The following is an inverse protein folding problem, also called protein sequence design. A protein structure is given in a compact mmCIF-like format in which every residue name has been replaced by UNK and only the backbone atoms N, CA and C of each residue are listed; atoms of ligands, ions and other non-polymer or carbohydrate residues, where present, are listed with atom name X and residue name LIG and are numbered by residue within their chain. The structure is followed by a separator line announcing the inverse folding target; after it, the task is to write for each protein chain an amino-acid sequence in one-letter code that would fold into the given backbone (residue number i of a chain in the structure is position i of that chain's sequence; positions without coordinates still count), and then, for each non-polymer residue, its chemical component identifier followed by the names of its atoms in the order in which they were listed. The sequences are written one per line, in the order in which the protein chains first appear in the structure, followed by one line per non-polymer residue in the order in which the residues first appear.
data_IF_493055268342
#
_entry.id   IF_493055268342
#
_cell.length_a   1.000
_cell.length_b   1.000
_cell.length_c   1.000
_cell.angle_alpha   90.00
_cell.angle_beta   90.00
_cell.angle_gamma   90.00
#
_symmetry.space_group_name_H-M   'P 1'
#
loop_
_entity.id
_entity.type
_entity.pdbx_description
1 polymer ?
#
# COMPACT_ATOMS: atom_id res chain seq x y z
N UNK A 1 -6.75 -56.35 3.75
CA UNK A 1 -6.22 -55.58 3.60
C UNK A 1 -5.59 -54.56 2.69
N UNK A 2 -6.08 -54.93 1.17
CA UNK A 2 -5.47 -53.73 -0.17
C UNK A 2 -6.31 -52.37 0.54
N UNK A 3 -7.87 -53.02 1.20
CA UNK A 3 -8.61 -51.50 1.36
C UNK A 3 -8.14 -50.90 2.62
N UNK A 4 -7.45 -51.25 3.71
CA UNK A 4 -6.91 -50.77 5.02
C UNK A 4 -5.73 -49.95 3.85
N UNK A 5 -5.13 -50.50 2.83
CA UNK A 5 -4.08 -49.78 2.73
C UNK A 5 -3.95 -48.36 1.88
N UNK A 6 -5.46 -48.59 0.81
CA UNK A 6 -5.98 -47.57 -0.17
C UNK A 6 -6.05 -46.21 1.12
N UNK A 7 -7.16 -46.87 1.84
CA UNK A 7 -7.42 -45.72 3.06
C UNK A 7 -6.47 -44.58 3.72
N UNK A 8 -4.86 -45.75 4.15
CA UNK A 8 -4.21 -45.40 4.82
C UNK A 8 -3.15 -44.41 3.86
N UNK A 9 -3.13 -44.81 2.68
CA UNK A 9 -2.76 -44.00 1.72
C UNK A 9 -3.57 -42.12 1.43
N UNK A 10 -4.90 -42.72 1.52
CA UNK A 10 -5.77 -41.32 1.38
C UNK A 10 -5.55 -40.39 2.96
N UNK A 11 -5.27 -41.20 3.89
CA UNK A 11 -4.74 -40.30 5.27
C UNK A 11 -3.62 -39.43 5.11
N UNK A 12 -2.77 -40.20 4.71
CA UNK A 12 -1.12 -39.72 4.45
C UNK A 12 -1.41 -38.87 3.65
N UNK A 13 -1.88 -38.50 2.28
CA UNK A 13 -1.57 -37.69 1.05
C UNK A 13 -3.20 -36.43 1.59
N UNK A 14 -3.98 -36.54 2.51
CA UNK A 14 -4.35 -35.08 3.09
C UNK A 14 -3.19 -34.59 4.31
N UNK A 15 -2.37 -35.32 5.03
CA UNK A 15 -1.42 -34.87 5.89
C UNK A 15 -0.68 -33.92 5.40
N UNK A 16 -0.32 -34.40 3.95
CA UNK A 16 0.72 -33.37 2.86
C UNK A 16 0.55 -31.99 2.24
N UNK A 17 -0.51 -31.50 2.55
CA UNK A 17 -1.57 -30.37 2.51
C UNK A 17 -1.09 -29.67 3.87
N UNK A 18 0.15 -29.05 3.85
CA UNK A 18 0.48 -27.97 4.77
C UNK A 18 -0.22 -26.93 4.62
N UNK A 19 -1.13 -26.07 5.22
CA UNK A 19 -1.33 -24.89 4.32
C UNK A 19 -0.60 -24.22 4.01
N UNK A 20 -0.27 -23.84 2.72
CA UNK A 20 0.59 -22.98 2.44
C UNK A 20 -0.19 -21.71 2.97
N UNK A 21 0.14 -21.07 4.12
CA UNK A 21 -0.39 -19.77 4.56
C UNK A 21 -0.34 -18.70 3.27
N UNK A 22 -1.50 -18.65 2.85
CA UNK A 22 -1.82 -17.34 2.22
C UNK A 22 -0.96 -16.40 3.09
N UNK A 23 -0.18 -15.88 3.14
CA UNK A 23 -0.02 -14.77 3.77
C UNK A 23 -0.24 -13.39 3.10
N UNK A 24 -2.06 -12.91 4.24
CA UNK A 24 -2.30 -12.30 3.79
C UNK A 24 -1.33 -10.63 3.73
N UNK A 25 -0.96 -10.50 2.18
CA UNK A 25 -0.44 -9.26 2.14
C UNK A 25 -0.38 -8.33 2.95
N UNK A 26 -1.53 -7.49 3.20
CA UNK A 26 -2.01 -6.76 4.24
C UNK A 26 -2.42 -7.45 5.43
N UNK A 27 -1.53 -6.53 6.13
CA UNK A 27 -1.37 -6.71 8.01
C UNK A 27 -3.07 -5.92 8.08
N UNK A 28 -3.65 -6.59 8.87
CA UNK A 28 -5.13 -5.88 9.98
C UNK A 28 -3.80 -5.30 10.63
N UNK A 29 -5.06 -3.87 11.16
CA UNK A 29 -5.01 -3.27 12.44
C UNK A 29 -5.00 -3.96 13.75
N UNK A 30 -5.29 -4.73 13.90
CA UNK A 30 -5.62 -5.80 15.28
C UNK A 30 -4.22 -6.68 15.28
N UNK A 31 -3.81 -7.02 14.02
CA UNK A 31 -2.28 -7.53 13.92
C UNK A 31 -1.14 -6.70 14.29
N UNK A 32 -1.04 -5.33 13.49
CA UNK A 32 -0.42 -4.33 14.65
C UNK A 32 -0.17 -4.17 15.52
N UNK A 33 -1.52 -3.80 15.74
CA UNK A 33 -1.68 -3.60 17.69
C UNK A 33 -1.36 -4.92 18.37
N UNK A 34 -1.00 -5.81 18.45
CA UNK A 34 -0.47 -7.37 19.07
C UNK A 34 0.91 -6.86 18.67
N UNK A 35 1.34 -6.48 17.49
CA UNK A 35 2.95 -6.28 17.37
C UNK A 35 3.86 -5.19 18.44
N UNK A 36 2.68 -4.20 17.99
CA UNK A 36 2.88 -3.06 19.38
C UNK A 36 3.27 -3.25 20.78
N UNK A 37 2.03 -3.94 21.05
CA UNK A 37 2.02 -4.52 22.46
C UNK A 37 3.60 -5.16 22.43
N UNK A 38 4.02 -6.52 21.89
CA UNK A 38 5.05 -6.96 21.67
C UNK A 38 5.69 -6.01 21.76
N UNK A 39 6.38 -5.61 21.24
CA UNK A 39 7.59 -4.23 21.06
C UNK A 39 7.61 -3.47 22.78
N UNK A 40 6.53 -3.49 23.25
CA UNK A 40 6.47 -2.55 24.63
C UNK A 40 6.93 -3.42 25.61
N UNK A 41 6.03 -4.13 25.15
CA UNK A 41 6.64 -5.43 26.27
C UNK A 41 8.27 -5.90 26.39
N UNK A 42 8.67 -6.23 25.19
CA UNK A 42 9.96 -6.58 24.85
C UNK A 42 10.65 -5.23 25.86
N UNK A 43 10.38 -4.19 25.30
CA UNK A 43 11.19 -2.62 25.53
C UNK A 43 11.55 -2.74 26.84
N UNK A 44 10.09 -2.76 27.43
CA UNK A 44 10.21 -2.75 28.83
C UNK A 44 10.51 -3.69 30.20
N UNK A 45 10.36 -5.21 29.23
CA UNK A 45 11.24 -6.15 30.16
C UNK A 45 9.97 -6.68 31.18
N UNK A 46 8.63 -6.36 30.84
CA UNK A 46 7.61 -6.83 31.62
C UNK A 46 6.11 -6.63 30.66
N UNK A 47 5.20 -7.07 31.13
CA UNK A 47 4.03 -7.13 30.55
C UNK A 47 2.94 -5.22 31.21
N UNK A 48 2.93 -5.34 29.69
CA UNK A 48 2.60 -3.25 29.62
C UNK A 48 0.97 -3.41 29.22
N UNK A 49 0.37 -2.36 29.35
CA UNK A 49 -0.75 -2.17 28.93
C UNK A 49 -1.32 -1.81 27.13
N UNK A 50 -2.36 -2.03 26.73
CA UNK A 50 -2.10 -2.32 25.07
C UNK A 50 -1.70 -0.90 24.66
N UNK A 51 -1.23 -0.68 23.64
CA UNK A 51 -1.18 0.68 23.30
C UNK A 51 -2.19 1.06 22.17
N UNK A 52 -2.33 2.26 22.17
CA UNK A 52 -3.50 3.17 21.80
C UNK A 52 -3.38 2.98 19.99
N UNK A 53 -4.01 2.88 19.55
CA UNK A 53 -4.36 3.08 18.16
C UNK A 53 -4.33 4.82 17.79
N UNK A 54 -3.77 5.37 17.44
CA UNK A 54 -3.52 6.95 17.43
C UNK A 54 -3.69 6.93 15.51
N UNK A 55 -3.43 6.42 14.24
CA UNK A 55 -3.64 7.09 12.73
C UNK A 55 -3.00 6.26 11.92
N UNK A 56 -3.36 6.40 11.13
CA UNK A 56 -2.36 5.47 9.82
C UNK A 56 -1.90 6.16 8.64
N UNK A 57 -1.21 5.54 7.88
CA UNK A 57 -0.38 6.07 6.84
C UNK A 57 -1.40 6.48 6.04
N UNK A 58 -2.60 6.27 6.01
CA UNK A 58 -3.07 7.01 4.32
C UNK A 58 -3.25 7.58 3.91
N UNK A 59 -3.05 8.88 4.33
CA UNK A 59 -3.20 10.22 3.90
C UNK A 59 -1.87 10.42 2.79
N UNK A 60 -0.66 9.32 3.10
CA UNK A 60 1.02 9.25 2.24
C UNK A 60 0.70 8.27 1.56
N UNK A 61 -0.39 8.02 1.14
CA UNK A 61 0.07 7.14 -0.33
C UNK A 61 -0.90 7.83 -1.46
N UNK A 62 -0.95 7.16 -2.89
CA UNK A 62 -1.37 7.76 -3.54
C UNK A 62 -3.10 7.54 -3.41
N UNK A 63 -3.74 8.38 -3.92
CA UNK A 63 -5.02 8.30 -3.74
C UNK A 63 -6.19 7.97 -2.52
N UNK A 64 -5.27 7.65 -1.30
CA UNK A 64 -5.28 7.40 -0.34
C UNK A 64 -6.58 5.96 -0.22
N UNK A 65 -6.22 4.92 -0.99
CA UNK A 65 -6.95 4.31 -0.83
C UNK A 65 -6.35 2.84 0.24
N UNK A 66 -5.17 2.79 0.28
CA UNK A 66 -4.62 1.97 1.03
C UNK A 66 -4.21 2.30 2.38
N UNK A 67 -3.87 1.67 3.37
CA UNK A 67 -3.02 1.97 4.32
C UNK A 67 -1.80 1.35 4.27
N UNK A 68 -0.54 2.17 4.48
CA UNK A 68 0.90 1.66 4.27
C UNK A 68 1.34 1.21 5.74
N UNK A 69 0.52 2.06 6.83
CA UNK A 69 1.49 1.70 8.39
C UNK A 69 -0.04 1.64 9.08
N UNK A 70 0.11 1.44 10.11
CA UNK A 70 -0.51 2.00 11.33
C UNK A 70 0.45 2.68 12.93
N UNK A 71 -0.46 3.95 13.23
CA UNK A 71 0.73 4.31 14.51
C UNK A 71 -0.34 4.24 15.87
N UNK A 72 0.71 3.66 17.10
CA UNK A 72 0.26 2.94 18.24
C UNK A 72 1.11 4.13 19.05
N UNK A 73 0.13 4.69 20.35
CA UNK A 73 1.29 5.78 21.01
C UNK A 73 0.59 4.24 22.25
N UNK A 74 1.94 4.48 23.35
CA UNK A 74 1.93 3.69 24.53
C UNK A 74 1.07 4.63 25.86
N UNK A 75 0.30 4.02 26.46
CA UNK A 75 -0.07 5.19 27.27
C UNK A 75 0.33 5.77 28.60
N UNK A 76 1.86 5.34 28.85
CA UNK A 76 3.02 5.31 29.48
C UNK A 76 4.05 6.02 28.97
N UNK A 77 4.22 6.62 27.85
CA UNK A 77 4.82 7.07 26.79
C UNK A 77 5.60 6.70 25.63
N UNK A 78 5.85 6.64 24.80
CA UNK A 78 6.38 6.10 23.34
C UNK A 78 5.39 6.02 22.46
N UNK A 79 5.54 5.83 21.03
CA UNK A 79 4.99 4.64 20.00
C UNK A 79 5.71 4.11 18.75
N UNK A 80 5.10 3.16 18.41
CA UNK A 80 5.63 2.38 17.35
C UNK A 80 4.69 2.61 16.01
N UNK A 81 5.21 2.67 14.61
CA UNK A 81 4.82 2.44 13.36
C UNK A 81 5.09 1.01 13.26
N UNK A 82 3.99 0.40 12.44
CA UNK A 82 3.94 -1.19 12.04
C UNK A 82 3.41 -1.34 10.88
N UNK A 83 4.64 -1.79 9.79
CA UNK A 83 3.56 -2.06 8.67
C UNK A 83 2.22 -2.60 8.43
N UNK A 84 1.86 -2.08 7.68
CA UNK A 84 0.16 -2.61 7.34
C UNK A 84 0.88 -3.51 6.48
N UNK A 85 2.22 -4.16 5.04
CA UNK A 85 1.98 -4.85 4.75
C UNK A 85 3.40 -5.78 4.96
N UNK A 86 3.33 -6.64 4.37
CA UNK A 86 4.16 -8.07 5.06
C UNK A 86 5.25 -8.34 3.91
N UNK A 87 5.51 -7.78 2.73
CA UNK A 87 6.19 -7.38 1.48
C UNK A 87 7.22 -6.14 2.70
N UNK A 88 6.69 -5.30 3.18
CA UNK A 88 7.89 -4.30 4.22
C UNK A 88 8.14 -4.76 5.04
N UNK A 89 9.30 -4.08 5.83
CA UNK A 89 9.52 -4.65 7.56
C UNK A 89 8.50 -4.25 8.21
N UNK A 90 8.25 -5.49 9.13
CA UNK A 90 7.14 -5.15 10.61
C UNK A 90 7.11 -3.54 11.09
N UNK A 91 8.53 -3.46 11.73
CA UNK A 91 8.47 -1.83 12.65
C UNK A 91 9.23 -1.32 11.34
N UNK A 92 8.63 0.07 11.29
CA UNK A 92 9.05 0.82 10.74
C UNK A 92 9.80 2.05 11.49
N UNK A 93 9.44 2.43 12.64
CA UNK A 93 9.94 3.67 13.41
C UNK A 93 9.31 3.34 15.29
N UNK A 94 10.50 3.88 15.90
CA UNK A 94 9.68 3.57 16.76
C UNK A 94 10.55 4.76 17.74
N UNK A 95 9.78 5.14 19.41
CA UNK A 95 10.31 6.02 20.42
C UNK A 95 10.03 5.21 21.65
N UNK A 96 10.31 5.14 22.89
CA UNK A 96 10.24 4.77 23.95
C UNK A 96 9.57 6.11 24.64
N UNK A 97 9.76 6.90 24.22
CA UNK A 97 9.37 8.22 25.08
C UNK A 97 8.34 9.42 24.15
N UNK A 98 7.95 9.75 24.39
CA UNK A 98 6.96 11.46 23.82
C UNK A 98 5.45 10.13 23.68
N UNK A 99 4.97 11.15 22.44
CA UNK A 99 3.33 10.59 21.41
C UNK A 99 3.98 11.26 19.98
N UNK A 100 3.13 10.29 18.91
CA UNK A 100 3.02 10.59 17.84
C UNK A 100 2.54 11.08 17.14
N UNK A 101 1.37 12.37 16.90
CA UNK A 101 0.09 13.05 17.08
C UNK A 101 0.32 13.82 15.45
N UNK A 102 -0.66 12.89 14.43
CA UNK A 102 -0.93 13.58 13.18
C UNK A 102 -0.86 14.74 12.82
N UNK A 103 -1.01 16.01 13.59
CA UNK A 103 -1.52 17.14 13.85
C UNK A 103 0.22 17.88 13.98
N UNK A 104 1.09 17.25 14.40
CA UNK A 104 2.18 17.68 15.26
C UNK A 104 3.31 17.22 14.46
N UNK A 105 3.17 16.65 13.25
CA UNK A 105 3.74 15.54 12.31
C UNK A 105 5.10 17.11 11.86
N UNK A 106 6.49 17.40 11.49
CA UNK A 106 7.26 18.10 11.09
C UNK A 106 7.35 17.87 9.44
N UNK A 107 8.06 18.84 8.42
CA UNK A 107 7.75 18.75 7.53
C UNK A 107 8.38 17.72 6.83
N UNK A 108 9.59 17.17 7.82
CA UNK A 108 10.69 16.18 7.90
C UNK A 108 10.07 14.68 7.51
N UNK A 109 9.08 14.91 8.92
CA UNK A 109 8.36 13.58 9.43
C UNK A 109 7.26 13.12 8.34
N UNK A 110 6.88 14.58 7.70
CA UNK A 110 5.86 14.04 6.32
C UNK A 110 6.80 13.42 4.93
N UNK A 111 7.79 14.10 5.06
CA UNK A 111 8.36 13.84 3.98
C UNK A 111 8.48 12.05 4.02
N UNK A 112 9.06 11.44 5.06
CA UNK A 112 9.58 10.57 5.16
C UNK A 112 8.33 9.29 5.15
N UNK A 113 7.34 9.85 5.76
CA UNK A 113 5.76 8.98 5.57
C UNK A 113 5.30 9.05 3.93
N UNK A 114 5.61 10.00 3.16
CA UNK A 114 5.27 9.64 1.96
C UNK A 114 6.10 9.26 1.35
N UNK A 115 7.54 9.08 1.94
CA UNK A 115 8.23 8.28 0.83
C UNK A 115 8.10 6.77 1.38
N UNK A 116 7.54 6.53 3.12
CA UNK A 116 7.31 5.28 3.08
C UNK A 116 5.86 4.88 2.50
N UNK A 117 4.94 5.66 2.73
CA UNK A 117 3.58 5.25 1.92
C UNK A 117 3.70 5.28 0.83
N UNK A 118 4.68 5.38 -0.12
CA UNK A 118 4.69 5.21 -1.33
C UNK A 118 5.53 3.81 -2.13
N UNK A 119 6.39 3.82 -0.81
CA UNK A 119 7.11 2.60 -1.02
C UNK A 119 6.71 0.99 -0.96
N UNK A 120 5.69 1.23 0.40
CA UNK A 120 5.60 -0.14 0.72
C UNK A 120 3.86 0.29 -0.13
N UNK A 121 3.26 1.27 -1.11
CA UNK A 121 2.05 0.96 -1.68
C UNK A 121 2.85 0.53 -3.08
N UNK A 122 4.10 0.27 -3.64
CA UNK A 122 4.49 0.07 -4.73
C UNK A 122 5.22 -1.75 -4.82
N UNK A 123 5.47 -2.14 -3.38
CA UNK A 123 6.15 -3.18 -2.82
C UNK A 123 5.26 -4.44 -2.95
N UNK A 124 3.09 -3.38 -3.12
CA UNK A 124 2.63 -5.08 -3.14
C UNK A 124 2.33 -5.43 -4.66
N UNK A 125 2.76 -4.83 -5.47
CA UNK A 125 2.61 -5.06 -7.17
C UNK A 125 4.03 -5.67 -7.56
N UNK A 126 4.95 -5.71 -7.09
CA UNK A 126 6.21 -5.96 -6.97
C UNK A 126 6.36 -7.77 -7.45
N UNK A 127 6.49 -8.43 -7.72
CA UNK A 127 6.88 -9.67 -7.89
C UNK A 127 7.92 -10.23 -7.57
N UNK A 128 8.92 -9.78 -7.04
CA UNK A 128 10.69 -10.31 -6.21
C UNK A 128 9.99 -10.53 -4.93
N UNK A 129 10.67 -11.17 -4.10
CA UNK A 129 10.13 -12.19 -2.85
C UNK A 129 11.42 -11.15 -1.81
N UNK A 130 10.89 -9.89 -1.24
CA UNK A 130 11.52 -9.36 -0.07
C UNK A 130 11.97 -10.52 0.75
N UNK A 131 12.74 -11.02 0.85
CA UNK A 131 13.60 -12.58 1.87
C UNK A 131 13.78 -11.76 3.75
N UNK A 132 14.36 -10.82 3.36
CA UNK A 132 14.49 -10.47 4.76
C UNK A 132 13.41 -9.69 5.72
N UNK A 133 12.02 -9.43 5.21
CA UNK A 133 11.14 -8.57 5.81
C UNK A 133 10.09 -10.07 5.91
N UNK A 134 10.52 -11.28 5.00
CA UNK A 134 9.19 -11.94 5.15
C UNK A 134 10.14 -13.25 6.49
N UNK A 135 11.15 -13.03 6.65
CA UNK A 135 11.86 -13.71 7.62
C UNK A 135 11.38 -12.80 8.90
N UNK A 136 11.27 -11.64 9.19
CA UNK A 136 11.07 -10.84 10.06
C UNK A 136 9.97 -10.81 10.63
N UNK A 137 8.60 -11.15 10.05
CA UNK A 137 7.10 -11.06 9.62
C UNK A 137 7.32 -12.76 10.65
N UNK A 138 7.90 -13.60 9.70
CA UNK A 138 8.22 -15.14 10.27
C UNK A 138 8.85 -15.10 11.55
N UNK A 139 9.54 -14.45 12.53
CA UNK A 139 9.96 -14.62 13.60
C UNK A 139 10.08 -12.72 14.40
N UNK A 140 9.15 -12.64 14.73
CA UNK A 140 8.40 -11.18 15.38
C UNK A 140 9.68 -10.87 16.40
N UNK A 141 9.34 -12.24 17.50
CA UNK A 141 9.87 -12.09 18.60
C UNK A 141 11.82 -12.09 18.41
N UNK A 142 12.07 -12.87 17.70
CA UNK A 142 13.28 -12.70 17.62
C UNK A 142 14.08 -11.33 16.91
N UNK A 143 13.32 -10.75 15.94
CA UNK A 143 13.42 -9.52 15.14
C UNK A 143 12.91 -8.21 16.19
N UNK A 144 12.23 -8.07 16.65
CA UNK A 144 11.72 -7.05 18.18
C UNK A 144 13.14 -7.41 18.90
N UNK A 145 13.58 -8.81 19.35
CA UNK A 145 14.57 -8.90 20.50
C UNK A 145 15.98 -8.42 19.30
N UNK A 146 16.62 -8.22 18.59
CA UNK A 146 17.39 -7.94 17.83
C UNK A 146 17.56 -6.55 17.80
N UNK A 147 16.46 -5.90 17.31
CA UNK A 147 16.13 -4.29 17.40
C UNK A 147 16.51 -3.95 18.87
N UNK A 148 16.19 -4.45 20.18
CA UNK A 148 16.31 -3.74 21.10
C UNK A 148 17.52 -4.63 21.81
N UNK A 149 17.89 -5.34 21.49
CA UNK A 149 19.82 -5.70 21.81
C UNK A 149 20.44 -5.60 21.44
N UNK A 150 20.25 -4.84 20.05
CA UNK A 150 21.52 -4.15 19.36
C UNK A 150 22.01 -3.02 20.88
N UNK A 151 23.32 -2.30 20.57
CA UNK A 151 23.81 -1.37 20.88
C UNK A 151 23.22 -0.32 20.13
N UNK A 152 23.23 0.76 21.11
CA UNK A 152 22.68 2.31 20.93
C UNK A 152 23.70 3.21 20.96
N UNK A 153 24.09 3.63 19.81
CA UNK A 153 25.10 4.79 19.01
C UNK A 153 24.07 6.11 19.26
N UNK A 154 24.69 7.10 20.09
CA UNK A 154 24.09 8.42 19.73
C UNK A 154 25.02 9.51 20.14
N UNK A 155 24.78 10.71 19.39
CA UNK A 155 25.36 11.59 19.29
C UNK A 155 24.17 12.87 19.25
N UNK A 156 25.05 14.00 19.91
CA UNK A 156 24.04 15.55 19.78
C UNK A 156 24.31 15.81 18.40
N UNK A 157 23.56 16.52 17.70
CA UNK A 157 23.44 17.04 16.92
C UNK A 157 24.67 18.59 16.78
N UNK A 158 25.48 18.44 15.48
CA UNK A 158 26.97 18.85 15.90
C UNK A 158 27.03 20.17 14.89
N UNK A 159 25.42 20.70 13.93
CA UNK A 159 25.71 21.84 13.29
C UNK A 159 24.50 22.57 13.20
N UNK A 160 24.56 23.67 13.35
CA UNK A 160 23.42 24.53 13.31
C UNK A 160 22.10 24.07 12.15
N UNK A 161 21.12 24.10 12.36
CA UNK A 161 19.93 23.46 11.71
C UNK A 161 20.02 24.28 10.51
N UNK A 162 20.54 26.07 10.33
CA UNK A 162 20.43 26.61 9.14
C UNK A 162 21.52 26.47 8.30
N UNK A 163 23.07 25.67 8.67
CA UNK A 163 23.82 24.85 7.87
C UNK A 163 23.23 23.90 7.36
N UNK A 164 22.61 22.95 8.04
CA UNK A 164 22.10 21.73 7.74
C UNK A 164 21.71 21.75 6.83
N UNK A 165 20.27 23.05 6.92
CA UNK A 165 19.56 23.47 5.35
C UNK A 165 19.97 23.81 4.39
N UNK A 166 20.87 24.75 4.44
CA UNK A 166 21.95 25.15 3.31
C UNK A 166 23.06 24.25 2.39
N UNK A 167 23.16 22.82 3.13
CA UNK A 167 23.94 21.95 2.30
C UNK A 167 22.69 20.96 1.91
N UNK A 168 21.31 21.04 2.22
CA UNK A 168 20.35 20.03 1.28
C UNK A 168 19.53 21.22 0.38
N UNK A 169 19.78 22.00 1.05
CA UNK A 169 18.99 22.67 -0.75
C UNK A 169 20.27 23.01 -1.67
N UNK A 170 21.92 22.65 -1.49
CA UNK A 170 22.79 22.76 -2.39
C UNK A 170 22.66 21.40 -3.14
N UNK A 171 22.25 20.58 -2.10
CA UNK A 171 22.98 18.99 -2.39
C UNK A 171 22.14 18.46 -4.45
N UNK A 172 21.06 18.47 -5.05
CA UNK A 172 21.36 18.65 -6.34
C UNK A 172 22.30 19.03 -7.32
N UNK A 173 22.72 20.33 -6.60
CA UNK A 173 23.74 21.44 -7.38
C UNK A 173 25.24 20.65 -7.72
N UNK A 174 25.28 19.80 -6.77
CA UNK A 174 26.59 19.24 -6.24
C UNK A 174 26.93 18.40 -7.26
N UNK A 175 28.49 18.14 -7.93
CA UNK A 175 28.73 17.81 -8.86
C UNK A 175 28.81 15.88 -8.69
N UNK A 176 28.81 15.34 -7.10
CA UNK A 176 28.54 13.91 -6.44
C UNK A 176 27.78 13.49 -6.32
N UNK A 177 26.23 14.71 -6.80
CA UNK A 177 24.68 14.41 -6.52
C UNK A 177 24.34 12.89 -6.37
N UNK A 178 24.43 12.55 -7.81
CA UNK A 178 24.23 10.95 -7.79
C UNK A 178 25.16 10.30 -7.28
N UNK A 179 26.01 10.20 -6.78
CA UNK A 179 26.37 8.95 -5.52
C UNK A 179 25.83 8.98 -4.56
N UNK A 180 25.12 10.47 -3.95
CA UNK A 180 24.19 10.75 -2.70
C UNK A 180 22.98 10.50 -2.66
N UNK A 181 22.63 9.37 -3.93
CA UNK A 181 20.74 9.18 -3.81
C UNK A 181 20.82 7.75 -3.60
N UNK A 182 19.73 7.27 -2.69
CA UNK A 182 19.63 5.80 -2.28
C UNK A 182 19.32 5.05 -3.38
N UNK A 183 18.45 5.34 -4.62
CA UNK A 183 18.07 5.44 -6.12
C UNK A 183 19.62 4.47 -6.53
N UNK A 184 20.79 4.49 -6.45
CA UNK A 184 21.65 3.90 -7.05
C UNK A 184 22.52 2.64 -6.41
N UNK A 185 21.76 2.32 -5.41
CA UNK A 185 22.07 1.23 -4.34
C UNK A 185 21.32 0.37 -4.13
N UNK A 186 21.61 -0.95 -3.64
CA UNK A 186 20.64 -1.52 -2.74
C UNK A 186 20.33 -1.13 -1.47
N UNK A 187 19.25 -1.54 -1.21
CA UNK A 187 18.66 -0.63 0.14
C UNK A 187 19.72 -1.20 1.46
N UNK A 188 20.30 -2.63 1.29
CA UNK A 188 20.98 -2.68 2.14
C UNK A 188 22.62 -2.30 2.31
N UNK A 189 23.49 -1.67 0.79
CA UNK A 189 24.32 -1.22 0.61
C UNK A 189 24.15 0.25 1.23
N UNK A 190 22.94 0.70 0.77
CA UNK A 190 22.56 2.54 1.28
C UNK A 190 22.65 2.60 3.00
N UNK A 191 21.68 1.69 3.75
CA UNK A 191 21.51 1.35 5.11
C UNK A 191 23.19 1.13 5.73
N UNK A 192 24.28 0.27 4.91
CA UNK A 192 25.31 0.47 5.60
C UNK A 192 26.50 1.27 4.95
N UNK A 193 26.45 1.98 3.66
CA UNK A 193 27.03 3.40 3.84
C UNK A 193 26.73 4.83 4.97
N UNK A 194 25.19 4.91 4.90
CA UNK A 194 25.04 6.01 6.18
C UNK A 194 25.83 5.57 7.15
N UNK A 195 25.16 4.29 7.51
CA UNK A 195 25.41 3.78 8.60
C UNK A 195 27.06 3.92 9.40
N UNK A 196 28.11 3.51 8.18
CA UNK A 196 29.49 3.35 8.25
C UNK A 196 29.86 5.18 8.51
N UNK A 197 29.64 5.81 7.15
CA UNK A 197 29.53 7.47 7.67
C UNK A 197 29.32 7.87 9.13
N UNK A 198 28.03 7.59 9.45
CA UNK A 198 27.41 7.99 10.64
C UNK A 198 28.32 7.44 12.13
N UNK A 199 29.35 6.41 11.82
CA UNK A 199 30.07 6.09 12.76
C UNK A 199 31.55 6.26 12.62
N UNK A 200 32.04 7.32 11.66
CA UNK A 200 33.27 8.21 10.90
C UNK A 200 32.59 9.67 11.34
N UNK A 201 31.94 10.02 11.03
CA UNK A 201 31.56 11.83 11.22
C UNK A 201 30.93 11.95 12.50
N UNK A 202 30.35 11.00 13.02
CA UNK A 202 29.25 11.04 14.32
C UNK A 202 27.62 11.78 13.85
N UNK A 203 27.66 12.07 12.70
CA UNK A 203 26.40 12.91 12.09
C UNK A 203 26.65 12.64 10.60
N UNK A 204 25.23 12.44 10.23
CA UNK A 204 25.02 12.37 8.63
C UNK A 204 24.01 13.11 8.34
N UNK A 205 24.25 14.44 7.10
CA UNK A 205 23.30 14.98 6.71
C UNK A 205 22.82 14.28 5.69
N UNK A 206 20.96 14.50 5.70
CA UNK A 206 20.64 13.65 4.48
C UNK A 206 19.75 14.64 4.38
N UNK A 207 18.72 14.16 3.14
CA UNK A 207 16.77 14.84 2.46
C UNK A 207 16.67 13.81 2.23
N UNK A 208 15.09 14.33 2.24
CA UNK A 208 14.10 13.10 2.04
C UNK A 208 13.33 14.07 0.86
N UNK A 209 13.61 13.45 -0.08
CA UNK A 209 12.48 13.63 -1.31
C UNK A 209 11.40 13.68 -1.14
N UNK A 210 10.48 14.75 -0.76
CA UNK A 210 8.93 14.84 -0.76
C UNK A 210 8.41 14.57 -2.89
N UNK A 211 6.98 14.22 -2.57
CA UNK A 211 6.27 14.14 -4.01
C UNK A 211 6.71 14.89 -4.89
N UNK A 212 6.52 16.01 -4.48
CA UNK A 212 6.75 17.12 -5.64
C UNK A 212 8.67 17.14 -5.80
N UNK A 213 9.29 16.28 -5.34
CA UNK A 213 10.64 16.54 -5.37
C UNK A 213 12.00 17.23 -4.35
N UNK A 214 10.94 18.40 -3.61
CA UNK A 214 11.69 18.63 -2.77
C UNK A 214 12.26 18.79 -1.73
N UNK A 215 13.82 18.84 -1.34
CA UNK A 215 14.28 18.20 -0.28
C UNK A 215 14.05 18.67 1.09
N UNK A 216 13.82 17.99 1.39
CA UNK A 216 13.66 17.82 3.32
C UNK A 216 14.68 17.58 4.07
N UNK A 217 15.23 18.52 4.99
CA UNK A 217 16.60 18.22 5.95
C UNK A 217 16.15 17.16 6.65
N UNK A 218 17.44 16.54 7.04
CA UNK A 218 17.07 15.12 8.20
C UNK A 218 18.56 15.04 8.38
N UNK A 219 19.11 14.91 9.76
CA UNK A 219 19.99 14.29 10.29
C UNK A 219 20.19 13.14 11.22
N UNK A 220 20.65 12.26 10.56
CA UNK A 220 21.01 10.98 11.55
C UNK A 220 22.12 11.43 12.65
N UNK A 221 21.61 11.18 13.83
CA UNK A 221 22.87 11.75 14.80
C UNK A 221 22.26 9.79 15.45
N UNK A 222 21.99 9.08 15.36
CA UNK A 222 22.38 7.35 15.75
C UNK A 222 21.87 6.52 15.37
N UNK A 223 22.25 5.60 15.73
CA UNK A 223 21.92 4.36 15.67
C UNK A 223 22.11 3.11 16.05
N UNK A 224 21.07 1.91 16.12
CA UNK A 224 20.62 0.73 16.79
C UNK A 224 19.75 -0.31 15.76
N UNK A 225 21.26 -1.24 15.27
CA UNK A 225 20.51 -2.31 14.66
C UNK A 225 20.60 -1.58 13.24
N UNK A 226 19.12 -1.70 12.24
CA UNK A 226 19.00 -1.11 10.82
C UNK A 226 18.20 0.02 11.12
N UNK A 227 18.26 0.39 12.67
CA UNK A 227 17.38 1.87 12.72
C UNK A 227 18.35 2.72 13.13
N UNK A 228 17.87 3.93 12.95
CA UNK A 228 18.34 5.81 12.77
C UNK A 228 17.71 6.44 13.63
N UNK A 229 18.28 7.47 14.39
CA UNK A 229 18.11 8.54 15.49
C UNK A 229 18.11 9.39 14.18
N UNK A 230 16.67 9.84 13.64
CA UNK A 230 16.58 10.84 12.84
C UNK A 230 15.88 12.08 13.54
N UNK A 231 16.61 13.31 12.91
CA UNK A 231 16.02 14.52 13.69
C UNK A 231 15.81 15.21 12.25
N UNK A 232 14.62 16.08 12.27
CA UNK A 232 14.08 16.79 11.30
C UNK A 232 14.01 17.97 11.38
N UNK A 233 14.54 18.79 13.08
CA UNK A 233 14.66 20.35 12.92
C UNK A 233 15.97 19.82 14.25
N UNK A 234 16.00 21.59 15.10
CA UNK A 234 17.01 21.67 15.68
C UNK A 234 16.55 20.60 16.89
N UNK A 235 15.30 20.13 17.05
CA UNK A 235 14.66 19.76 18.78
C UNK A 235 15.41 18.54 18.68
N UNK A 236 15.71 17.89 19.83
CA UNK A 236 16.15 16.75 20.50
C UNK A 236 14.37 15.36 20.04
N UNK A 237 15.14 14.61 19.51
CA UNK A 237 13.93 13.16 19.15
C UNK A 237 14.83 12.19 19.17
N UNK A 238 14.22 11.43 20.07
CA UNK A 238 14.68 9.70 20.90
C UNK A 238 13.94 9.14 19.91
N UNK A 239 13.55 9.47 18.67
CA UNK A 239 12.70 8.10 17.76
C UNK A 239 13.44 7.91 16.57
N UNK A 240 13.64 6.76 16.33
CA UNK A 240 14.31 5.67 15.44
C UNK A 240 13.60 5.11 14.51
N UNK A 241 13.90 5.36 13.51
CA UNK A 241 13.53 5.08 12.14
C UNK A 241 14.14 4.20 11.42
N UNK A 242 13.71 3.18 10.56
CA UNK A 242 14.66 2.67 9.67
C UNK A 242 14.64 3.53 8.08
N UNK A 243 16.31 3.48 7.91
CA UNK A 243 15.93 4.21 6.45
C UNK A 243 15.45 3.16 5.11
N UNK A 244 14.39 3.60 4.64
CA UNK A 244 13.84 2.72 3.41
C UNK A 244 13.33 1.32 4.41
N UNK A 245 11.56 1.37 3.80
CA UNK A 245 10.52 0.37 4.95
C UNK A 245 10.64 -0.94 3.70
N UNK A 246 11.41 -1.19 2.78
CA UNK A 246 11.34 -2.15 1.76
C UNK A 246 12.61 -2.63 1.33
N UNK A 247 13.08 -3.74 0.92
CA UNK A 247 14.34 -4.59 0.33
C UNK A 247 14.26 -4.33 -1.40
N UNK A 248 13.82 -4.34 -1.71
CA UNK A 248 13.36 -3.71 -3.15
C UNK A 248 13.13 -2.63 -4.02
N UNK A 249 12.48 -1.55 -3.43
CA UNK A 249 12.38 -0.58 -3.29
C UNK A 249 12.97 0.28 -2.86
N UNK A 250 13.90 1.50 -3.47
CA UNK A 250 14.54 2.15 -2.43
C UNK A 250 15.05 3.01 -3.35
N UNK A 251 13.93 3.95 -3.45
CA UNK A 251 14.47 5.84 -4.09
C UNK A 251 13.85 7.04 -3.08
N UNK A 252 14.83 8.03 -2.90
CA UNK A 252 14.11 9.20 -1.92
C UNK A 252 14.91 9.85 -0.85
N UNK A 253 15.65 9.28 -0.57
CA UNK A 253 16.31 9.28 0.61
C UNK A 253 18.26 9.90 -0.63
N UNK A 254 18.79 10.69 0.09
CA UNK A 254 19.68 10.92 -0.14
C UNK A 254 20.81 11.75 1.04
N UNK A 255 22.10 11.34 1.39
CA UNK A 255 22.79 11.69 2.43
C UNK A 255 24.23 12.01 1.88
N UNK A 256 25.29 12.83 2.60
CA UNK A 256 26.21 13.59 2.32
C UNK A 256 26.86 12.26 3.12
N UNK A 257 28.23 11.64 1.90
CA UNK A 257 29.26 10.91 2.08
C UNK A 257 30.61 10.89 1.84
N UNK A 258 31.13 10.90 2.50
CA UNK A 258 32.54 11.11 2.24
C UNK A 258 33.54 10.64 1.17
N UNK A 259 33.31 8.78 1.34
CA UNK A 259 33.66 7.60 0.54
C UNK A 259 32.21 6.92 0.23
N UNK A 260 31.53 7.75 -0.95
CA UNK A 260 30.23 6.58 -1.45
C UNK A 260 31.14 5.30 -2.21
N UNK A 261 30.81 4.47 -1.98
CA UNK A 261 31.06 3.20 -3.05
C UNK A 261 30.74 3.29 -4.38
N UNK A 262 31.58 3.71 -5.45
CA UNK A 262 30.99 4.29 -6.54
C UNK A 262 29.94 3.22 -6.56
N UNK A 263 28.98 3.54 -7.56
CA UNK A 263 27.71 2.52 -8.32
C UNK A 263 28.30 1.69 -8.98
N UNK A 264 28.03 0.44 -8.99
CA UNK A 264 28.61 -0.69 -9.44
C UNK A 264 28.35 -0.25 -11.02
N UNK A 265 29.51 -0.46 -11.42
CA UNK A 265 28.98 -0.24 -13.63
C UNK A 265 28.12 -0.53 -13.81
N UNK A 266 27.78 -1.78 -13.64
CA UNK A 266 26.51 -2.89 -13.37
C UNK A 266 25.15 -2.12 -13.26
N UNK A 267 24.99 -1.08 -12.57
CA UNK A 267 23.71 0.02 -12.33
C UNK A 267 23.46 0.92 -13.47
N UNK A 268 24.70 0.89 -14.45
CA UNK A 268 24.83 1.51 -15.93
C UNK A 268 23.58 0.71 -16.75
N UNK A 269 22.28 1.19 -16.73
CA UNK A 269 21.47 0.36 -17.69
C UNK A 269 20.96 -0.62 -17.14
N UNK A 270 20.05 -1.03 -15.89
CA UNK A 270 18.83 -1.09 -15.62
C UNK A 270 18.60 0.16 -15.44
N UNK A 271 18.14 0.79 -16.70
CA UNK A 271 16.76 1.71 -16.77
C UNK A 271 15.85 0.82 -15.87
N UNK A 272 15.54 1.77 -14.93
CA UNK A 272 14.04 1.06 -13.93
C UNK A 272 13.18 1.13 -15.51
N UNK A 273 12.82 -0.23 -16.17
CA UNK A 273 12.01 -0.47 -17.06
C UNK A 273 11.41 1.24 -17.09
N UNK A 274 10.43 1.79 -17.95
CA UNK A 274 9.65 2.64 -17.92
C UNK A 274 8.14 1.97 -17.17
N UNK A 275 8.05 1.06 -16.79
CA UNK A 275 6.79 0.52 -15.63
C UNK A 275 6.18 2.32 -15.29
N UNK A 276 6.74 3.38 -14.81
CA UNK A 276 5.52 4.60 -14.44
C UNK A 276 5.41 5.07 -15.68
N UNK A 277 6.29 5.26 -17.43
CA UNK A 277 5.86 6.00 -18.51
C UNK A 277 4.64 4.82 -19.13
N UNK A 278 5.24 3.51 -19.11
CA UNK A 278 4.44 2.11 -19.31
C UNK A 278 3.17 2.01 -18.15
N UNK A 279 2.89 2.10 -17.56
CA UNK A 279 1.74 2.30 -16.45
C UNK A 279 0.85 3.48 -16.59
N UNK A 280 1.79 4.55 -17.30
CA UNK A 280 0.76 6.14 -17.28
C UNK A 280 0.83 5.58 -18.65
N UNK A 281 1.62 5.38 -19.57
CA UNK A 281 1.01 5.04 -21.54
C UNK A 281 -0.20 4.00 -21.35
N UNK A 282 -0.20 2.98 -20.38
CA UNK A 282 -1.21 2.19 -20.55
C UNK A 282 -2.45 2.57 -19.42
N UNK A 283 -2.20 3.61 -18.31
CA UNK A 283 -3.07 4.29 -18.19
C UNK A 283 -3.90 4.76 -19.15
N UNK A 284 -3.02 5.92 -19.70
CA UNK A 284 -3.51 6.79 -20.44
C UNK A 284 -3.76 6.43 -21.85
N UNK A 285 -3.77 5.12 -22.61
CA UNK A 285 -4.62 4.57 -23.44
C UNK A 285 -5.62 3.61 -23.21
N UNK A 286 -5.45 3.40 -21.31
CA UNK A 286 -6.65 2.70 -20.92
C UNK A 286 -8.04 4.02 -20.33
N UNK A 287 -7.30 4.79 -20.27
CA UNK A 287 -8.13 5.95 -20.32
C UNK A 287 -8.71 6.43 -21.89
N UNK A 288 -7.59 6.45 -22.59
CA UNK A 288 -8.25 6.57 -24.37
C UNK A 288 -9.00 5.55 -25.01
N UNK A 289 -8.83 4.37 -24.23
CA UNK A 289 -9.52 3.15 -24.65
C UNK A 289 -10.46 3.24 -24.22
N UNK A 290 -10.57 3.98 -22.48
CA UNK A 290 -12.13 3.75 -21.51
C UNK A 290 -13.07 5.06 -22.43
N UNK A 291 -12.01 6.20 -23.28
CA UNK A 291 -12.64 7.63 -23.82
C UNK A 291 -13.31 6.70 -25.44
N UNK A 292 -12.83 6.00 -25.73
CA UNK A 292 -12.66 5.68 -27.13
C UNK A 292 -13.57 4.20 -27.08
N UNK A 293 -14.21 3.87 -25.70
CA UNK A 293 -14.92 2.74 -25.67
C UNK A 293 -15.79 3.34 -25.00
N UNK A 294 -16.10 4.46 -24.64
CA UNK A 294 -17.21 5.14 -23.88
C UNK A 294 -18.19 6.09 -25.07
N UNK A 295 -17.38 6.08 -25.90
CA UNK A 295 -17.54 6.92 -27.27
C UNK A 295 -17.68 5.98 -28.38
N UNK A 296 -17.52 5.04 -28.80
CA UNK A 296 -18.05 3.23 -28.77
C UNK A 296 -19.05 2.69 -28.44
N UNK A 297 -19.67 2.71 -26.73
CA UNK A 297 -20.61 2.34 -26.04
C UNK A 297 -21.71 3.46 -26.51
N UNK A 298 -21.36 4.69 -26.83
CA UNK A 298 -22.33 5.68 -27.58
C UNK A 298 -22.75 5.63 -28.91
N UNK A 299 -22.12 4.86 -29.14
CA UNK A 299 -22.18 4.30 -31.22
C UNK A 299 -22.49 3.35 -31.31
N UNK A 300 -22.51 2.31 -30.25
CA UNK A 300 -22.79 1.01 -30.35
C UNK A 300 -22.74 -0.15 -29.08
N UNK A 301 -23.88 0.30 -28.41
CA UNK A 301 -24.69 0.34 -26.84
C UNK A 301 -24.28 -1.49 -26.93
N UNK A 302 -23.32 -1.98 -25.76
CA UNK A 302 -22.84 -3.85 -25.81
C UNK A 302 -24.44 -4.28 -24.39
N UNK A 303 -24.97 -3.32 -23.77
CA UNK A 303 -25.81 -3.25 -22.89
C UNK A 303 -27.37 -2.89 -23.30
N UNK A 304 -28.37 -3.30 -22.38
CA UNK A 304 -29.55 -3.15 -22.56
C UNK A 304 -29.19 -1.36 -22.57
N UNK A 305 -30.49 -0.30 -23.15
CA UNK A 305 -30.59 1.09 -23.14
C UNK A 305 -31.84 1.03 -22.72
N UNK A 306 -32.18 1.52 -21.53
CA UNK A 306 -33.91 1.45 -20.76
C UNK A 306 -33.82 2.68 -21.07
N UNK A 307 -35.14 3.61 -21.83
CA UNK A 307 -36.06 4.81 -21.42
C UNK A 307 -37.01 4.40 -21.00
N UNK A 308 -37.66 5.39 -20.17
CA UNK A 308 -38.68 5.46 -19.12
C UNK A 308 -39.88 6.38 -19.57
N UNK A 309 -40.66 5.89 -20.14
CA UNK A 309 -41.74 6.93 -20.74
C UNK A 309 -43.06 7.45 -19.79
N UNK A 310 -42.85 7.15 -18.71
CA UNK A 310 -43.66 7.79 -17.56
C UNK A 310 -44.85 6.80 -17.60
N UNK A 311 -45.66 6.94 -16.11
CA UNK A 311 -46.72 6.15 -15.80
C UNK A 311 -46.20 4.52 -15.47
N UNK A 312 -45.10 4.17 -15.39
CA UNK A 312 -44.75 2.93 -15.21
C UNK A 312 -44.51 2.26 -16.45
N UNK A 313 -44.42 2.89 -17.66
CA UNK A 313 -43.86 2.28 -18.97
C UNK A 313 -42.23 2.43 -19.26
N UNK A 314 -41.83 1.69 -19.78
CA UNK A 314 -40.27 1.09 -20.10
C UNK A 314 -39.73 0.71 -21.53
N UNK A 315 -39.15 1.41 -21.79
CA UNK A 315 -38.96 1.05 -23.84
C UNK A 315 -37.30 0.11 -22.94
N UNK A 316 -37.21 -1.34 -23.69
CA UNK A 316 -36.06 -1.25 -23.09
C UNK A 316 -35.55 -2.02 -24.60
N UNK A 317 -34.24 -1.65 -25.55
CA UNK A 317 -33.47 -1.83 -26.09
C UNK A 317 -32.36 -2.21 -25.77
N UNK A 318 -32.03 -4.06 -26.72
CA UNK A 318 -31.51 -4.96 -26.26
C UNK A 318 -30.26 -4.83 -27.36
N UNK A 319 -29.07 -5.24 -27.64
CA UNK A 319 -28.31 -4.88 -28.32
C UNK A 319 -28.44 -6.29 -29.66
N UNK A 320 -29.25 -7.33 -28.82
CA UNK A 320 -29.48 -8.32 -29.66
C UNK A 320 -31.11 -8.50 -29.87
N UNK A 321 -32.08 -9.38 -30.65
CA UNK A 321 -33.22 -9.30 -31.05
C UNK A 321 -33.81 -9.98 -29.22
N UNK A 322 -34.78 -9.37 -28.84
CA UNK A 322 -35.46 -9.87 -27.58
C UNK A 322 -36.28 -11.29 -27.50
N UNK A 323 -36.33 -12.47 -26.97
CA UNK A 323 -36.62 -13.35 -26.90
C UNK A 323 -38.05 -13.34 -26.10
N UNK A 324 -37.43 -13.53 -24.66
CA UNK A 324 -38.89 -12.91 -23.30
C UNK A 324 -38.35 -12.15 -22.79
N UNK A 325 -39.39 -11.59 -21.63
CA UNK A 325 -39.23 -10.48 -20.65
C UNK A 325 -39.93 -11.11 -19.91
N UNK A 326 -39.66 -11.37 -18.53
CA UNK A 326 -40.17 -11.96 -17.58
C UNK A 326 -40.26 -10.73 -16.17
N UNK A 327 -40.80 -10.52 -15.58
CA UNK A 327 -40.97 -9.42 -14.59
C UNK A 327 -41.62 -9.78 -13.01
N UNK A 328 -41.02 -9.52 -12.52
CA UNK A 328 -41.38 -9.97 -10.91
C UNK A 328 -41.58 -8.55 -9.73
N UNK A 329 -41.91 -8.80 -8.69
CA UNK A 329 -42.33 -7.71 -7.69
C UNK A 329 -40.90 -8.22 -7.23
N UNK A 330 -40.79 -7.26 -5.75
CA UNK A 330 -39.73 -7.56 -4.75
C UNK A 330 -39.89 -8.70 -3.94
N UNK A 331 -41.40 -9.57 -4.31
CA UNK A 331 -41.31 -10.45 -3.48
C UNK A 331 -41.40 -11.71 -4.26
N UNK A 332 -40.69 -11.74 -4.85
CA UNK A 332 -40.49 -12.89 -6.03
C UNK A 332 -41.93 -13.05 -6.61
N UNK A 333 -42.65 -12.94 -6.73
CA UNK A 333 -44.05 -13.07 -7.59
C UNK A 333 -43.49 -12.64 -8.90
N UNK A 334 -43.98 -13.29 -9.98
CA UNK A 334 -44.17 -12.50 -11.40
C UNK A 334 -45.24 -12.14 -11.77
N UNK A 335 -44.89 -11.02 -12.19
CA UNK A 335 -46.29 -10.15 -12.09
C UNK A 335 -46.35 -9.62 -14.00
N UNK A 336 -45.46 -9.73 -15.16
CA UNK A 336 -46.05 -9.61 -16.08
C UNK A 336 -45.38 -10.50 -16.99
N UNK A 337 -45.28 -11.28 -18.01
CA UNK A 337 -44.48 -12.19 -19.06
C UNK A 337 -44.79 -11.89 -20.38
N UNK A 338 -43.91 -11.81 -20.95
CA UNK A 338 -43.69 -11.18 -22.50
C UNK A 338 -42.93 -12.11 -23.42
N UNK A 339 -43.14 -12.87 -24.84
CA UNK A 339 -42.58 -12.96 -25.74
C UNK A 339 -42.11 -12.15 -27.10
N UNK A 340 -41.05 -11.69 -27.49
CA UNK A 340 -40.84 -10.96 -28.61
C UNK A 340 -40.21 -11.99 -30.13
N UNK A 341 -40.19 -11.06 -30.78
CA UNK A 341 -40.36 -11.64 -32.36
C UNK A 341 -39.71 -10.59 -32.85
N UNK A 342 -38.54 -10.84 -33.48
CA UNK A 342 -38.11 -9.81 -34.74
C UNK A 342 -37.75 -8.32 -34.29
N UNK A 343 -37.47 -8.29 -33.29
CA UNK A 343 -37.09 -6.59 -32.09
C UNK A 343 -36.48 -6.99 -31.10
N UNK A 344 -35.57 -6.07 -31.13
CA UNK A 344 -34.51 -5.65 -30.06
C UNK A 344 -35.22 -5.08 -29.17
N UNK A 345 -36.56 -4.57 -29.18
CA UNK A 345 -37.27 -3.43 -28.34
C UNK A 345 -38.03 -5.01 -27.18
N UNK A 346 -37.66 -4.50 -26.15
CA UNK A 346 -38.43 -4.87 -24.71
C UNK A 346 -39.66 -4.09 -24.50
N UNK A 347 -41.10 -4.06 -24.23
CA UNK A 347 -41.75 -3.22 -23.80
C UNK A 347 -42.47 -3.70 -22.38
N UNK A 348 -42.24 -3.01 -21.16
CA UNK A 348 -42.70 -3.63 -20.00
C UNK A 348 -43.51 -2.42 -19.70
N UNK A 349 -44.70 -2.87 -19.45
CA UNK A 349 -45.64 -1.86 -18.95
C UNK A 349 -46.31 -1.93 -17.54
N UNK A 350 -45.73 -1.58 -16.11
CA UNK A 350 -45.91 -1.58 -15.07
C UNK A 350 -47.22 -0.31 -14.40
N UNK A 351 -47.87 -0.14 -15.43
CA UNK A 351 -49.15 0.90 -15.04
C UNK A 351 -50.26 0.76 -14.69
N UNK A 352 -50.70 -0.94 -14.12
CA UNK A 352 -51.42 -1.69 -13.78
C UNK A 352 -51.09 -2.23 -11.96
N UNK A 353 -49.99 -1.74 -11.84
CA UNK A 353 -48.81 -2.45 -10.71
C UNK A 353 -48.91 -1.49 -9.41
N UNK A 354 -48.51 -2.06 -8.65
CA UNK A 354 -48.25 -1.10 -7.26
C UNK A 354 -47.19 -0.34 -7.47
N UNK A 355 -46.83 0.82 -6.97
CA UNK A 355 -45.73 1.66 -6.89
C UNK A 355 -44.92 1.12 -6.00
N UNK A 356 -43.31 0.59 -6.43
CA UNK A 356 -42.14 0.13 -6.23
C UNK A 356 -41.48 -0.37 -6.80
N UNK A 357 -40.62 -1.27 -6.51
CA UNK A 357 -39.30 -1.97 -7.24
C UNK A 357 -39.63 -3.07 -7.79
N UNK A 358 -39.15 -3.78 -9.26
CA UNK A 358 -39.84 -4.55 -10.01
C UNK A 358 -38.42 -5.12 -10.62
N UNK A 359 -38.21 -6.36 -10.47
CA UNK A 359 -37.03 -6.73 -11.33
C UNK A 359 -37.34 -7.45 -12.18
N UNK A 360 -36.61 -6.92 -13.63
CA UNK A 360 -37.33 -7.72 -15.24
C UNK A 360 -35.61 -8.38 -15.69
N UNK A 361 -36.07 -9.39 -16.29
CA UNK A 361 -35.51 -10.44 -16.50
C UNK A 361 -35.42 -10.76 -18.16
N UNK A 362 -34.67 -10.17 -19.36
CA UNK A 362 -35.14 -10.04 -20.23
C UNK A 362 -34.17 -11.43 -21.35
N UNK A 363 -34.52 -12.02 -21.67
CA UNK A 363 -33.62 -13.04 -22.51
C UNK A 363 -33.52 -12.99 -23.56
N UNK A 364 -32.54 -12.59 -24.09
CA UNK A 364 -32.21 -12.58 -25.77
C UNK A 364 -32.05 -14.11 -26.80
N UNK A 365 -32.62 -13.31 -27.95
CA UNK A 365 -31.99 -14.79 -28.75
C UNK A 365 -31.15 -15.62 -28.49
N UNK A 366 -30.35 -15.13 -28.39
CA UNK A 366 -28.50 -15.66 -28.28
C UNK A 366 -29.00 -16.79 -26.92
N UNK A 367 -29.86 -16.46 -26.07
CA UNK A 367 -29.94 -16.95 -24.60
C UNK A 367 -29.41 -16.38 -23.76
N UNK A 368 -28.80 -14.88 -23.39
CA UNK A 368 -27.97 -14.48 -22.79
C UNK A 368 -29.34 -13.60 -21.78
N UNK A 369 -29.30 -13.70 -20.79
CA UNK A 369 -30.42 -12.77 -19.64
C UNK A 369 -29.61 -11.54 -19.18
N UNK A 370 -30.56 -10.75 -19.69
CA UNK A 370 -30.28 -9.12 -18.86
C UNK A 370 -31.28 -8.99 -17.88
N UNK A 371 -30.83 -8.32 -16.65
CA UNK A 371 -31.36 -8.28 -15.82
C UNK A 371 -31.43 -6.70 -15.43
N UNK A 372 -33.18 -6.07 -14.84
CA UNK A 372 -32.91 -4.83 -15.01
C UNK A 372 -33.90 -4.20 -13.60
N UNK A 373 -33.42 -3.49 -12.83
CA UNK A 373 -34.21 -2.95 -11.59
C UNK A 373 -35.38 -1.97 -12.17
N UNK A 374 -36.39 -2.18 -12.18
CA UNK A 374 -37.37 -0.89 -12.43
C UNK A 374 -37.79 -0.43 -11.52
N UNK A 375 -38.31 0.89 -11.19
CA UNK A 375 -38.84 1.56 -10.24
C UNK A 375 -40.20 2.17 -10.88
N UNK A 376 -41.50 2.17 -10.47
CA UNK A 376 -42.74 2.56 -10.81
C UNK A 376 -43.46 3.76 -9.87
#
# INVERSE_FOLDING_TARGET
MRKLYNILIIIASLLMCSPESLYGETVSRREAQNIAEMFFNAARGQKMAAPNFTFTGREFTTNRLFIPFYVFNHPTGGYVIISAENKAYPILAYSLKGKLEPGRLSAGQKALFNLYGRQIEFIRYDAETPLEAIKAWGNLPQHIYNILSSQLDVTDLLSPWTEVETEVNNLYERYDSRDLTSGNYQPSQWVTMVGDELRSQRNVVMAIATPQGDLMPAVATGRRGDYFRLRFNEQPSDAMYRLLPTEIISTGEMAILTNPIGAPEEFTAQEIPFEFYDSFIEETKREEENRRNAINEVLEPTGPIVEWQGSGQFSVYLPEEAAQAIVYNVSGMRVDERTYRDTNLAQIDLSAQPAGFYIALIRGKSGHTYSLRLYR
#
